data_IF_584445540487
#
_entry.id   IF_584445540487
#
_cell.length_a   1.000
_cell.length_b   1.000
_cell.length_c   1.000
_cell.angle_alpha   90.00
_cell.angle_beta   90.00
_cell.angle_gamma   90.00
#
_symmetry.space_group_name_H-M   'P 1'
#
loop_
_entity.id
_entity.type
_entity.pdbx_description
1 polymer ?
#
# COMPACT_ATOMS: atom_id res chain seq x y z
N UNK A 1 16.79 26.39 21.43
CA UNK A 1 16.58 26.07 20.08
C UNK A 1 17.52 24.59 19.91
N UNK A 2 18.84 24.11 20.60
CA UNK A 2 19.18 22.87 20.17
C UNK A 2 18.51 21.78 20.12
N UNK A 3 17.91 21.96 21.64
CA UNK A 3 16.79 20.38 21.71
C UNK A 3 15.71 20.60 20.99
N UNK A 4 14.98 21.62 20.48
CA UNK A 4 14.32 20.99 19.38
C UNK A 4 14.49 20.36 18.06
N UNK A 5 15.82 21.16 17.38
CA UNK A 5 16.20 20.41 16.12
C UNK A 5 16.90 18.94 16.39
N UNK A 6 17.29 18.73 17.76
CA UNK A 6 17.48 17.71 18.00
C UNK A 6 16.23 16.34 17.86
N UNK A 7 14.89 16.66 18.85
CA UNK A 7 13.93 16.02 18.80
C UNK A 7 13.85 15.75 17.55
N UNK A 8 13.45 16.81 16.30
CA UNK A 8 13.26 16.68 15.42
C UNK A 8 13.64 16.12 14.25
N UNK A 9 15.19 15.44 15.01
CA UNK A 9 16.04 14.82 14.02
C UNK A 9 16.30 13.52 14.29
N UNK A 10 15.39 13.25 15.79
CA UNK A 10 15.40 11.83 16.18
C UNK A 10 14.34 11.34 15.56
N UNK A 11 12.90 12.03 15.89
CA UNK A 11 11.82 11.69 14.95
C UNK A 11 11.75 11.03 13.69
N UNK A 12 12.29 12.31 12.73
CA UNK A 12 12.99 11.80 11.38
C UNK A 12 13.26 10.61 10.86
N UNK A 13 14.82 10.36 12.00
CA UNK A 13 15.30 9.04 11.91
C UNK A 13 14.10 8.11 12.45
N UNK A 14 14.01 7.91 13.65
CA UNK A 14 12.66 7.00 13.76
C UNK A 14 11.38 6.96 12.69
N UNK A 15 11.08 8.08 12.40
CA UNK A 15 10.34 7.73 11.16
C UNK A 15 10.75 7.24 9.86
N UNK A 16 12.35 7.61 9.76
CA UNK A 16 13.08 6.69 8.54
C UNK A 16 13.04 5.23 8.91
N UNK A 17 13.93 4.68 10.05
CA UNK A 17 14.25 3.63 10.47
C UNK A 17 12.73 3.14 10.58
N UNK A 18 11.66 3.40 11.07
CA UNK A 18 10.12 2.64 11.00
C UNK A 18 10.11 2.27 9.53
N UNK A 19 10.18 2.92 8.53
CA UNK A 19 9.88 2.81 7.28
C UNK A 19 10.43 1.64 6.90
N UNK A 20 11.36 1.73 7.11
CA UNK A 20 12.77 0.79 6.28
C UNK A 20 12.81 -0.52 7.14
N UNK A 21 12.59 -0.48 8.55
CA UNK A 21 12.15 -1.97 9.25
C UNK A 21 11.57 -2.58 8.89
N UNK A 22 9.78 -2.02 8.33
CA UNK A 22 8.79 -2.40 8.48
C UNK A 22 8.82 -3.29 6.72
N UNK A 23 9.47 -2.33 6.17
CA UNK A 23 9.91 -2.66 4.72
C UNK A 23 10.93 -4.28 5.07
N UNK A 24 11.67 -4.20 5.40
CA UNK A 24 12.31 -5.59 5.58
C UNK A 24 12.01 -6.44 6.27
N UNK A 25 11.31 -6.39 7.65
CA UNK A 25 10.36 -7.73 8.19
C UNK A 25 9.59 -7.75 7.32
N UNK A 26 9.06 -7.56 6.25
CA UNK A 26 8.29 -7.92 5.56
C UNK A 26 8.55 -8.77 4.38
N UNK A 27 10.15 -8.58 3.72
CA UNK A 27 10.59 -9.37 3.19
C UNK A 27 10.70 -10.82 4.12
N UNK A 28 11.55 -10.55 5.05
CA UNK A 28 11.93 -11.72 5.63
C UNK A 28 10.24 -12.81 6.39
N UNK A 29 9.27 -12.15 7.17
CA UNK A 29 7.98 -13.17 7.18
C UNK A 29 7.14 -13.12 5.76
N UNK A 30 8.21 -12.88 4.62
CA UNK A 30 6.97 -13.08 3.57
C UNK A 30 6.32 -14.71 2.91
N UNK A 31 6.71 -15.42 3.59
CA UNK A 31 5.75 -16.93 3.72
C UNK A 31 4.54 -16.72 4.56
N UNK A 32 4.63 -16.40 5.75
CA UNK A 32 3.80 -16.61 6.88
C UNK A 32 2.60 -15.57 6.94
N UNK A 33 3.07 -14.04 6.62
CA UNK A 33 1.93 -12.91 6.09
C UNK A 33 1.30 -13.42 4.98
N UNK A 34 -0.37 -13.03 5.28
CA UNK A 34 -1.60 -13.43 4.39
C UNK A 34 -1.08 -13.30 3.17
N UNK A 35 -0.20 -12.33 2.65
CA UNK A 35 -0.09 -11.88 1.60
C UNK A 35 0.62 -12.96 0.52
N UNK A 36 1.27 -14.03 1.29
CA UNK A 36 2.22 -15.17 0.58
C UNK A 36 0.35 -16.28 0.42
N UNK A 37 -0.41 -16.14 1.34
CA UNK A 37 -1.25 -17.06 1.11
C UNK A 37 -2.23 -16.64 0.08
N UNK A 38 -2.17 -15.73 -0.45
CA UNK A 38 -3.39 -14.90 -1.04
C UNK A 38 -2.13 -14.88 -2.58
N UNK A 39 -0.95 -14.60 -2.61
CA UNK A 39 -0.43 -15.35 -3.91
C UNK A 39 -0.70 -16.47 -4.31
N UNK A 40 -0.72 -17.99 -3.69
CA UNK A 40 -1.01 -18.97 -3.72
C UNK A 40 -2.38 -18.66 -4.49
N UNK A 41 -3.55 -18.18 -4.02
CA UNK A 41 -5.30 -18.04 -4.45
C UNK A 41 -4.89 -17.50 -5.74
N UNK A 42 -4.38 -16.19 -6.17
CA UNK A 42 -4.10 -15.79 -6.92
C UNK A 42 -3.59 -16.71 -8.28
N UNK A 43 -2.79 -17.54 -7.95
CA UNK A 43 -1.87 -18.15 -9.01
C UNK A 43 -2.86 -19.07 -9.28
N UNK A 44 -3.57 -19.56 -8.18
CA UNK A 44 -4.65 -21.32 -8.72
C UNK A 44 -5.99 -20.31 -9.94
N UNK A 45 -6.37 -19.30 -8.97
CA UNK A 45 -7.37 -18.23 -9.84
C UNK A 45 -7.23 -18.19 -11.36
N UNK A 46 -5.81 -18.00 -11.49
CA UNK A 46 -5.48 -17.47 -13.14
C UNK A 46 -5.12 -18.91 -13.80
N UNK A 47 -4.65 -20.44 -12.87
CA UNK A 47 -5.05 -21.74 -13.79
C UNK A 47 -6.25 -22.59 -13.95
N UNK A 48 -7.35 -21.55 -13.02
CA UNK A 48 -8.89 -22.26 -12.65
C UNK A 48 -9.82 -21.10 -13.96
N UNK A 49 -9.17 -20.08 -14.28
CA UNK A 49 -9.83 -19.24 -15.59
C UNK A 49 -9.02 -20.06 -16.92
N UNK A 50 -7.72 -20.25 -16.71
CA UNK A 50 -7.24 -21.45 -18.22
C UNK A 50 -7.97 -22.54 -18.69
N UNK A 51 -9.04 -23.14 -17.76
CA UNK A 51 -10.00 -24.12 -17.93
C UNK A 51 -11.29 -23.59 -17.89
N UNK A 52 -11.46 -21.86 -18.05
CA UNK A 52 -13.14 -22.02 -18.50
C UNK A 52 -13.14 -21.11 -20.12
N UNK A 53 -13.88 -21.85 -20.12
CA UNK A 53 -14.43 -20.86 -22.15
C UNK A 53 -14.69 -19.55 -21.95
N UNK A 54 -15.82 -19.13 -20.78
CA UNK A 54 -16.08 -17.99 -20.64
C UNK A 54 -15.47 -17.45 -19.38
N UNK A 55 -14.34 -16.23 -19.69
CA UNK A 55 -13.92 -15.68 -18.59
C UNK A 55 -13.89 -14.13 -17.85
N UNK A 56 -15.69 -13.69 -18.61
CA UNK A 56 -15.80 -12.15 -18.47
C UNK A 56 -16.12 -11.93 -17.06
N UNK A 57 -16.55 -12.84 -15.95
CA UNK A 57 -16.02 -12.80 -14.91
C UNK A 57 -14.63 -12.82 -14.17
N UNK A 58 -13.94 -13.54 -15.00
CA UNK A 58 -12.25 -12.87 -14.57
C UNK A 58 -12.11 -11.50 -14.56
N UNK A 59 -12.16 -10.91 -16.02
CA UNK A 59 -12.07 -9.97 -16.76
C UNK A 59 -12.46 -8.81 -15.73
N UNK A 60 -13.79 -9.16 -15.25
CA UNK A 60 -14.51 -7.95 -14.92
C UNK A 60 -14.08 -7.39 -13.02
N UNK A 61 -13.42 -8.69 -12.58
CA UNK A 61 -12.30 -8.78 -11.29
C UNK A 61 -11.31 -8.17 -11.34
N UNK A 62 -10.64 -8.34 -12.86
CA UNK A 62 -9.20 -7.60 -12.75
C UNK A 62 -9.52 -6.07 -12.98
N UNK A 63 -11.02 -5.80 -14.00
CA UNK A 63 -10.96 -4.24 -13.90
C UNK A 63 -11.27 -3.65 -12.58
N UNK A 64 -12.22 -4.50 -12.04
CA UNK A 64 -12.61 -3.60 -10.58
C UNK A 64 -10.91 -3.34 -10.00
N UNK A 65 -10.30 -4.14 -9.90
CA UNK A 65 -8.68 -4.24 -8.95
C UNK A 65 -8.69 -2.66 -10.15
N UNK A 66 -8.31 -2.61 -11.12
CA UNK A 66 -7.66 -1.55 -11.79
C UNK A 66 -8.14 -0.44 -11.31
N UNK A 67 -9.76 -0.52 -11.43
CA UNK A 67 -10.54 0.71 -11.22
C UNK A 67 -10.08 1.30 -9.35
N UNK A 68 -10.36 0.21 -8.86
CA UNK A 68 -9.62 0.30 -7.33
C UNK A 68 -8.24 0.99 -7.48
N UNK A 69 -7.24 0.68 -8.17
CA UNK A 69 -6.13 1.21 -7.92
C UNK A 69 -6.10 2.60 -8.86
N UNK A 70 -6.74 2.71 -9.94
CA UNK A 70 -6.88 3.64 -10.39
C UNK A 70 -7.39 5.01 -9.49
N UNK A 71 -8.34 4.57 -8.82
CA UNK A 71 -8.79 5.56 -7.52
C UNK A 71 -7.66 5.85 -6.54
N UNK A 72 -6.79 5.03 -5.98
CA UNK A 72 -5.72 5.31 -5.41
C UNK A 72 -4.93 6.29 -6.08
N UNK A 73 -4.69 6.19 -6.75
CA UNK A 73 -3.71 6.84 -7.75
C UNK A 73 -4.29 8.24 -8.00
N UNK A 74 -5.62 8.60 -8.64
CA UNK A 74 -6.12 9.85 -8.16
C UNK A 74 -5.88 10.15 -7.25
N UNK A 75 -6.45 9.84 -5.88
CA UNK A 75 -6.30 10.43 -4.18
C UNK A 75 -4.94 10.67 -4.55
N UNK A 76 -3.89 10.06 -4.62
CA UNK A 76 -2.29 10.53 -4.36
C UNK A 76 -2.35 11.63 -5.22
N UNK A 77 -2.88 11.76 -6.26
CA UNK A 77 -2.54 12.88 -7.17
C UNK A 77 -3.01 14.29 -6.50
N UNK A 78 -4.42 14.15 -6.12
CA UNK A 78 -4.98 14.89 -5.18
C UNK A 78 -4.32 15.70 -4.27
N UNK A 79 -3.67 14.45 -3.34
CA UNK A 79 -3.36 15.06 -2.02
C UNK A 79 -2.18 15.39 -2.07
N UNK A 80 -1.21 15.21 -3.60
CA UNK A 80 -0.30 15.67 -4.24
C UNK A 80 0.09 17.14 -4.10
N UNK A 81 -1.45 17.60 -5.45
CA UNK A 81 -1.64 18.98 -5.49
C UNK A 81 -1.86 19.54 -4.43
N UNK A 82 -2.81 19.33 -3.28
CA UNK A 82 -2.95 20.02 -2.13
C UNK A 82 -1.87 20.33 -1.41
N UNK A 83 -0.93 19.42 -1.49
CA UNK A 83 0.34 19.75 -0.61
C UNK A 83 1.17 20.18 -0.91
N UNK A 84 1.61 20.82 -2.65
CA UNK A 84 2.16 21.73 -3.20
C UNK A 84 1.28 23.17 -3.03
N UNK A 85 0.03 22.96 -2.90
CA UNK A 85 -0.75 24.40 -2.98
C UNK A 85 -0.04 24.68 -1.59
N UNK A 86 -0.33 24.18 -0.25
CA UNK A 86 0.39 24.83 0.75
C UNK A 86 2.25 25.49 0.88
N UNK A 87 2.81 24.94 -0.01
CA UNK A 87 4.04 25.64 0.00
C UNK A 87 4.27 27.20 -0.54
N UNK A 88 2.49 27.39 -1.64
CA UNK A 88 2.72 28.69 -1.65
C UNK A 88 1.66 29.53 -0.93
N UNK A 89 1.15 29.10 -0.16
CA UNK A 89 0.00 29.09 1.33
C UNK A 89 0.78 29.41 2.40
N UNK A 90 2.82 28.91 2.46
CA UNK A 90 3.04 29.03 3.70
C UNK A 90 2.68 30.14 4.60
N UNK A 91 2.94 31.27 4.09
CA UNK A 91 2.94 32.46 5.42
C UNK A 91 1.63 32.54 5.65
N UNK A 92 0.27 32.22 5.04
CA UNK A 92 -1.36 32.21 5.67
C UNK A 92 -1.51 31.11 6.58
N UNK A 93 -0.79 29.61 6.03
CA UNK A 93 -0.92 28.58 7.26
C UNK A 93 0.06 29.07 8.36
N UNK A 94 0.94 29.59 8.38
CA UNK A 94 1.84 29.71 9.85
C UNK A 94 1.17 30.79 10.54
N UNK A 95 0.78 31.70 10.14
CA UNK A 95 -0.53 32.85 10.56
C UNK A 95 -1.60 31.72 11.69
N UNK A 96 -2.31 31.11 11.20
CA UNK A 96 -3.48 30.24 11.47
C UNK A 96 -2.45 29.33 12.58
N UNK A 97 -1.65 28.73 11.94
CA UNK A 97 -0.58 27.50 13.21
C UNK A 97 -0.05 28.65 14.75
N UNK A 98 -0.09 29.68 14.18
CA UNK A 98 0.48 31.02 15.60
C UNK A 98 -0.73 30.99 16.01
N UNK A 99 -1.64 31.12 15.99
CA UNK A 99 -3.13 31.11 16.77
C UNK A 99 -3.00 29.32 17.46
N UNK A 100 -2.68 28.68 17.10
CA UNK A 100 -2.83 27.62 18.19
C UNK A 100 -2.16 27.77 19.82
N UNK A 101 -2.76 27.43 20.72
CA UNK A 101 -2.21 26.92 22.51
C UNK A 101 -0.92 26.67 22.29
N UNK A 102 -0.52 25.63 21.16
CA UNK A 102 0.39 24.58 21.77
C UNK A 102 2.01 25.57 21.35
N UNK A 103 1.96 26.81 21.18
CA UNK A 103 3.18 27.23 21.21
C UNK A 103 4.25 27.41 19.85
N UNK A 104 3.73 26.24 18.96
CA UNK A 104 4.79 25.86 17.74
C UNK A 104 4.75 26.26 16.67
N UNK A 105 5.64 28.07 16.40
CA UNK A 105 5.63 28.27 15.14
C UNK A 105 7.02 27.78 14.51
N UNK A 106 6.63 27.05 14.42
CA UNK A 106 7.98 26.82 13.18
C UNK A 106 8.37 27.85 11.63
N UNK A 107 9.60 27.74 11.81
CA UNK A 107 10.78 28.81 10.69
C UNK A 107 9.51 28.36 9.45
N UNK A 108 10.08 29.53 8.72
CA UNK A 108 9.39 29.33 7.29
C UNK A 108 10.42 27.68 6.23
N UNK A 109 11.53 28.24 6.48
CA UNK A 109 12.01 27.12 6.08
C UNK A 109 11.81 25.68 6.50
N UNK A 110 11.51 25.30 7.97
CA UNK A 110 10.93 24.20 8.58
C UNK A 110 9.76 23.84 7.92
N UNK A 111 8.97 24.58 7.88
CA UNK A 111 7.34 24.03 7.23
C UNK A 111 7.74 23.73 5.91
N UNK A 112 7.74 24.54 5.04
CA UNK A 112 8.33 23.71 3.79
C UNK A 112 9.38 23.15 3.49
N UNK A 113 10.47 22.24 4.12
CA UNK A 113 10.82 21.01 4.86
C UNK A 113 9.77 20.05 4.91
N UNK A 114 8.79 20.29 6.19
CA UNK A 114 8.16 19.17 6.05
C UNK A 114 6.77 19.28 4.85
N UNK A 115 6.51 20.47 4.08
CA UNK A 115 5.61 20.14 3.05
C UNK A 115 6.80 19.67 1.81
N UNK A 116 7.65 19.70 1.69
CA UNK A 116 8.71 18.85 0.50
C UNK A 116 8.65 17.25 0.91
N UNK A 117 8.20 16.51 2.18
CA UNK A 117 8.93 15.56 2.66
C UNK A 117 7.47 15.05 2.45
N UNK A 118 6.19 15.14 2.71
CA UNK A 118 4.91 15.05 2.35
C UNK A 118 4.94 15.13 0.58
N UNK A 119 5.06 16.00 -0.04
CA UNK A 119 5.44 16.03 -1.16
C UNK A 119 5.80 14.43 -2.09
N UNK A 120 7.22 14.12 -1.24
CA UNK A 120 7.78 13.27 -1.83
C UNK A 120 7.32 11.90 -1.35
N UNK A 121 6.63 11.78 0.01
CA UNK A 121 5.46 10.67 0.39
C UNK A 121 4.05 10.34 -1.16
N UNK A 122 3.34 11.10 -1.08
CA UNK A 122 2.53 11.29 -1.50
C UNK A 122 2.90 11.04 -3.20
N UNK A 123 3.95 11.67 -3.91
CA UNK A 123 4.83 11.02 -4.81
C UNK A 123 4.98 9.94 -5.06
N UNK A 124 5.78 9.34 -4.11
CA UNK A 124 5.85 7.69 -4.16
C UNK A 124 4.59 6.79 -4.24
N UNK A 125 3.59 7.09 -3.40
CA UNK A 125 2.62 6.76 -3.43
C UNK A 125 1.67 6.23 -4.82
N UNK A 126 1.80 7.41 -5.46
CA UNK A 126 1.50 8.13 -6.69
C UNK A 126 1.88 6.78 -7.82
N UNK A 127 3.27 6.99 -7.60
CA UNK A 127 4.30 6.19 -8.76
C UNK A 127 4.04 4.38 -8.30
N UNK A 128 3.64 4.54 -7.22
CA UNK A 128 3.57 2.74 -6.75
C UNK A 128 1.91 2.37 -7.34
N UNK A 129 1.00 3.38 -7.41
CA UNK A 129 0.09 2.88 -7.68
C UNK A 129 -0.29 2.82 -9.27
N UNK A 130 0.53 4.10 -10.04
CA UNK A 130 0.84 4.18 -11.18
C UNK A 130 1.08 2.68 -11.69
N UNK A 131 2.38 2.09 -11.37
CA UNK A 131 2.97 0.72 -11.93
C UNK A 131 1.66 -0.32 -11.29
N UNK A 132 1.17 -0.37 -10.19
CA UNK A 132 0.38 -1.23 -10.23
C UNK A 132 -0.58 -1.64 -10.92
N UNK A 133 -1.11 -0.30 -11.47
CA UNK A 133 -2.37 -0.33 -12.65
C UNK A 133 -1.91 -0.68 -13.71
N UNK A 134 -0.98 -0.86 -14.13
CA UNK A 134 -0.13 -1.28 -15.93
C UNK A 134 0.22 -2.07 -15.19
N UNK A 135 0.56 -2.81 -14.19
CA UNK A 135 1.07 -4.34 -14.34
C UNK A 135 -0.49 -5.12 -14.29
N UNK A 136 -1.74 -4.66 -13.42
CA UNK A 136 -3.04 -5.05 -13.54
C UNK A 136 -3.34 -5.18 -15.27
N UNK A 137 -2.59 -4.33 -15.59
CA UNK A 137 -3.72 -3.81 -17.64
C UNK A 137 -2.51 -5.31 -17.92
N UNK A 138 -1.38 -5.60 -17.86
CA UNK A 138 -1.01 -6.50 -18.47
C UNK A 138 -1.32 -7.57 -17.68
N UNK A 139 -1.55 -7.87 -16.81
CA UNK A 139 -2.70 -9.60 -16.40
C UNK A 139 -4.30 -9.11 -16.96
N UNK A 140 -4.59 -8.19 -17.36
CA UNK A 140 -5.80 -8.43 -18.55
C UNK A 140 -5.39 -9.04 -19.80
N UNK A 141 -4.28 -7.98 -20.37
CA UNK A 141 -4.05 -8.39 -21.58
C UNK A 141 -3.82 -10.22 -21.98
N UNK A 142 -2.70 -10.79 -20.61
CA UNK A 142 -2.62 -12.23 -20.50
C UNK A 142 -3.99 -13.06 -20.62
N UNK A 143 -4.90 -12.63 -19.87
CA UNK A 143 -6.42 -13.33 -19.57
C UNK A 143 -6.40 -13.12 -21.08
N UNK A 144 -6.57 -12.12 -21.45
CA UNK A 144 -6.97 -12.28 -23.08
C UNK A 144 -6.51 -13.16 -24.35
N UNK A 145 -5.82 -13.15 -23.82
CA UNK A 145 -4.49 -13.84 -24.82
C UNK A 145 -4.21 -15.25 -24.64
N UNK A 146 -4.99 -15.81 -23.73
CA UNK A 146 -5.12 -17.21 -22.79
C UNK A 146 -5.74 -18.25 -24.04
N UNK A 147 -5.47 -19.14 -24.77
CA UNK A 147 -5.80 -20.33 -25.36
C UNK A 147 -7.19 -20.59 -25.05
N UNK A 148 -8.15 -20.81 -25.62
CA UNK A 148 -9.53 -21.73 -24.87
C UNK A 148 -9.34 -23.17 -24.48
N UNK A 149 -10.51 -22.99 -23.81
CA UNK A 149 -10.40 -23.94 -23.13
C UNK A 149 -10.33 -25.72 -23.67
N UNK A 150 -10.53 -25.59 -25.02
CA UNK A 150 -10.66 -26.61 -25.97
C UNK A 150 -9.44 -26.55 -26.99
N UNK A 151 -8.61 -25.47 -26.90
CA UNK A 151 -7.20 -25.54 -27.65
C UNK A 151 -6.45 -26.59 -27.15
N UNK A 152 -5.90 -27.40 -28.45
CA UNK A 152 -5.25 -28.72 -28.19
C UNK A 152 -3.59 -28.53 -27.44
N UNK A 153 -3.31 -27.24 -27.50
CA UNK A 153 -2.06 -26.59 -27.05
C UNK A 153 -2.58 -26.13 -25.02
N UNK A 154 -2.50 -27.19 -24.77
CA UNK A 154 -3.05 -27.21 -23.20
C UNK A 154 -1.42 -26.72 -22.25
N UNK A 155 -0.29 -26.58 -22.53
CA UNK A 155 0.95 -26.16 -21.72
C UNK A 155 1.15 -24.82 -23.07
N UNK A 156 0.60 -24.45 -23.26
CA UNK A 156 0.76 -22.79 -23.63
C UNK A 156 -0.03 -22.11 -23.20
N UNK A 157 -1.05 -22.77 -22.68
CA UNK A 157 -2.33 -22.28 -21.82
C UNK A 157 -1.92 -22.05 -20.16
N UNK A 158 -1.14 -23.20 -19.97
CA UNK A 158 -0.76 -22.95 -18.50
C UNK A 158 0.18 -22.09 -18.27
N UNK A 159 0.82 -22.11 -19.10
CA UNK A 159 2.04 -21.09 -19.04
C UNK A 159 1.84 -19.45 -19.11
N UNK A 160 0.74 -19.01 -20.43
CA UNK A 160 -0.09 -17.54 -20.03
C UNK A 160 -0.86 -17.51 -19.15
N UNK A 161 -1.12 -18.41 -18.47
CA UNK A 161 -2.05 -18.53 -16.38
C UNK A 161 -0.72 -18.39 -15.48
N UNK A 162 -0.14 -18.98 -15.80
CA UNK A 162 1.35 -18.53 -14.64
C UNK A 162 2.20 -17.12 -14.95
N UNK A 163 2.04 -16.62 -16.14
CA UNK A 163 2.21 -15.15 -16.43
C UNK A 163 1.07 -14.27 -15.98
N UNK A 164 0.21 -14.37 -16.41
CA UNK A 164 -1.04 -13.88 -15.95
C UNK A 164 -1.14 -13.54 -14.29
N UNK A 165 -0.70 -15.07 -13.25
CA UNK A 165 -1.02 -15.06 -12.04
C UNK A 165 0.35 -14.11 -11.67
N UNK A 166 1.65 -14.45 -12.04
CA UNK A 166 3.00 -13.70 -11.31
C UNK A 166 2.45 -12.26 -11.58
N UNK A 167 1.51 -11.84 -12.77
CA UNK A 167 1.90 -10.42 -13.21
C UNK A 167 0.35 -9.46 -12.26
N UNK A 168 -0.16 -10.62 -11.69
CA UNK A 168 -1.61 -10.24 -10.59
C UNK A 168 -0.88 -10.35 -9.58
N UNK A 169 0.00 -11.21 -9.20
CA UNK A 169 0.64 -10.92 -7.95
C UNK A 169 1.58 -9.70 -7.41
N UNK A 170 2.37 -9.17 -8.88
CA UNK A 170 3.28 -8.30 -8.98
C UNK A 170 1.95 -7.03 -8.46
N UNK A 171 1.51 -6.57 -9.12
CA UNK A 171 0.39 -6.06 -9.35
C UNK A 171 0.14 -5.64 -7.86
N UNK A 172 -0.49 -6.44 -6.95
CA UNK A 172 -1.06 -6.67 -5.92
C UNK A 172 0.12 -6.20 -4.55
N UNK A 173 1.57 -6.52 -5.03
CA UNK A 173 2.74 -6.18 -4.20
C UNK A 173 2.79 -4.95 -4.78
N UNK A 174 2.72 -4.08 -5.22
CA UNK A 174 2.90 -2.57 -5.69
C UNK A 174 1.69 -2.05 -4.96
N UNK A 175 0.44 -2.45 -4.92
CA UNK A 175 -0.63 -1.72 -4.65
C UNK A 175 -0.52 -1.43 -3.25
N UNK A 176 -0.27 -2.79 -2.22
CA UNK A 176 0.06 -2.80 -1.00
C UNK A 176 1.38 -1.50 -0.77
N UNK A 177 2.10 -1.58 -1.20
CA UNK A 177 3.68 -0.94 -1.12
C UNK A 177 2.94 0.69 -1.20
N UNK A 178 2.05 1.04 -2.11
CA UNK A 178 1.32 2.34 -2.07
C UNK A 178 0.07 2.98 -0.96
N UNK A 179 -0.33 1.79 -0.96
CA UNK A 179 -1.53 2.12 0.76
C UNK A 179 -0.69 2.23 1.77
N UNK A 180 0.68 1.30 2.03
CA UNK A 180 1.58 2.15 3.12
C UNK A 180 2.25 2.85 3.33
N UNK A 181 2.65 4.00 1.82
CA UNK A 181 2.69 4.98 1.73
C UNK A 181 1.72 6.29 2.38
N UNK A 182 0.63 5.64 2.09
CA UNK A 182 -0.57 6.63 2.54
C UNK A 182 -0.67 6.73 4.01
N UNK A 183 -0.38 5.28 4.65
CA UNK A 183 -0.56 5.27 5.85
C UNK A 183 0.65 6.12 7.03
N UNK A 184 2.04 5.88 6.34
CA UNK A 184 3.21 6.76 6.62
C UNK A 184 2.56 8.12 5.81
N UNK A 185 2.34 8.60 5.36
CA UNK A 185 1.95 9.88 5.18
C UNK A 185 1.55 10.82 6.12
N UNK A 186 0.06 9.66 6.22
CA UNK A 186 -0.78 10.01 7.87
C UNK A 186 -0.13 10.85 8.83
N UNK A 187 0.60 9.35 9.11
CA UNK A 187 1.82 9.18 10.71
C UNK A 187 2.58 10.97 10.55
N UNK A 188 3.18 11.06 9.15
CA UNK A 188 3.93 12.39 8.84
C UNK A 188 3.15 13.77 9.05
N UNK A 189 1.67 13.80 9.26
CA UNK A 189 0.90 14.82 9.60
C UNK A 189 1.17 15.10 10.51
N UNK A 190 1.65 14.09 11.80
CA UNK A 190 1.94 14.08 12.92
C UNK A 190 3.06 15.43 13.29
N UNK A 191 3.94 15.18 12.30
CA UNK A 191 5.11 16.19 12.48
C UNK A 191 4.97 17.67 12.35
N UNK A 192 3.39 17.82 11.56
CA UNK A 192 3.23 19.52 11.74
C UNK A 192 2.69 20.05 13.11
N UNK A 193 2.73 19.06 14.08
CA UNK A 193 2.28 19.13 15.61
C UNK A 193 3.42 19.21 16.39
N UNK A 194 4.11 19.04 15.85
CA UNK A 194 5.39 18.59 16.44
C UNK A 194 6.66 17.40 16.18
N UNK A 195 7.96 17.44 17.16
CA UNK A 195 8.78 15.63 16.72
C UNK A 195 7.92 15.09 17.46
N UNK A 196 7.66 14.81 18.50
CA UNK A 196 6.66 13.92 19.54
C UNK A 196 5.55 13.19 19.39
N UNK A 197 4.50 14.05 18.66
CA UNK A 197 3.53 13.95 18.08
C UNK A 197 4.17 12.92 16.61
N UNK A 198 5.11 13.22 15.92
CA UNK A 198 5.42 12.00 14.38
C UNK A 198 5.47 11.15 15.25
N UNK A 199 6.86 10.87 16.42
CA UNK A 199 7.01 9.61 16.94
C UNK A 199 5.61 8.88 17.36
N UNK A 200 4.91 9.34 18.28
CA UNK A 200 3.10 8.78 19.15
C UNK A 200 2.81 8.14 17.27
N UNK A 201 2.55 9.56 16.31
CA UNK A 201 1.76 8.73 14.98
C UNK A 201 2.45 8.15 14.17
N UNK A 202 4.15 7.76 14.17
CA UNK A 202 4.35 6.37 13.94
C UNK A 202 4.43 5.17 14.35
N UNK A 203 4.19 5.68 15.81
CA UNK A 203 4.13 4.00 16.89
C UNK A 203 2.84 3.41 16.70
N UNK A 204 1.49 4.63 16.36
CA UNK A 204 0.02 3.91 15.86
C UNK A 204 0.18 3.75 14.67
N UNK A 205 0.46 3.98 14.07
CA UNK A 205 1.06 3.50 12.55
C UNK A 205 1.32 1.77 12.34
N UNK A 206 2.25 2.01 12.97
CA UNK A 206 3.47 0.79 12.91
C UNK A 206 2.25 -0.77 14.31
N UNK A 207 2.00 -0.36 14.92
CA UNK A 207 0.43 -0.79 16.01
C UNK A 207 -0.35 -1.58 14.67
N UNK A 208 -1.05 -0.51 14.13
CA UNK A 208 -1.70 -0.90 13.42
C UNK A 208 -1.68 -1.51 11.87
N UNK A 209 -0.66 -1.32 11.40
CA UNK A 209 0.02 -2.20 10.24
C UNK A 209 0.09 -3.54 11.04
N UNK A 210 1.02 -3.81 12.17
CA UNK A 210 1.46 -4.93 12.71
C UNK A 210 -0.06 -5.82 13.43
N UNK A 211 -0.72 -5.11 13.71
CA UNK A 211 -2.27 -5.76 14.29
C UNK A 211 -3.03 -6.41 13.26
N UNK A 212 -3.05 -5.63 11.99
CA UNK A 212 -3.64 -6.41 10.66
C UNK A 212 -3.00 -7.25 9.85
N UNK A 213 -1.48 -7.06 10.29
CA UNK A 213 -1.28 -8.14 9.51
C UNK A 213 -0.66 -9.60 10.02
N UNK A 214 -0.74 -9.81 11.63
CA UNK A 214 -1.06 -11.21 12.20
C UNK A 214 -1.84 -11.25 13.36
N UNK A 215 -3.25 -9.91 13.74
CA UNK A 215 -4.24 -10.69 14.05
C UNK A 215 -5.21 -10.05 13.34
N UNK A 216 -5.71 -10.15 12.21
CA UNK A 216 -6.26 -10.08 11.58
C UNK A 216 -6.76 -11.67 11.29
N UNK A 217 -8.84 -11.62 11.90
CA UNK A 217 -9.42 -12.61 11.91
C UNK A 217 -9.36 -13.47 10.27
N UNK A 218 -9.08 -12.53 9.16
CA UNK A 218 -8.47 -12.80 7.73
C UNK A 218 -8.08 -13.95 7.44
N UNK A 219 -6.82 -14.13 8.46
CA UNK A 219 -5.63 -15.20 8.27
C UNK A 219 -6.37 -16.33 9.25
N UNK A 220 -7.18 -16.09 9.98
CA UNK A 220 -7.82 -16.68 10.69
C UNK A 220 -8.66 -17.84 9.77
N UNK A 221 -9.43 -17.34 8.93
CA UNK A 221 -10.75 -17.64 7.76
C UNK A 221 -9.96 -18.28 6.86
N UNK A 222 -9.29 -18.13 6.41
CA UNK A 222 -8.45 -19.34 5.30
C UNK A 222 -7.11 -20.36 6.33
N UNK A 223 -7.09 -20.49 7.17
CA UNK A 223 -6.34 -20.94 8.34
C UNK A 223 -7.45 -22.58 7.72
N UNK A 224 -6.45 -23.84 7.53
CA UNK A 224 -7.22 -25.23 7.26
C UNK A 224 -7.10 -25.76 8.44
N UNK A 225 -6.05 -25.30 9.72
CA UNK A 225 -6.59 -26.11 10.90
C UNK A 225 -7.26 -25.52 11.86
N UNK A 226 -8.20 -24.69 11.59
CA UNK A 226 -8.86 -24.02 12.08
C UNK A 226 -10.03 -24.90 11.71
N UNK A 227 -10.17 -24.96 10.39
CA UNK A 227 -11.45 -25.87 9.81
C UNK A 227 -11.67 -27.05 10.20
N UNK A 228 -10.64 -28.13 10.67
CA UNK A 228 -10.99 -29.30 10.91
C UNK A 228 -11.30 -29.74 12.24
N UNK A 229 -11.49 -28.78 13.43
CA UNK A 229 -12.23 -28.50 14.15
C UNK A 229 -13.85 -28.76 14.79
N UNK A 230 -14.58 -28.70 13.21
CA UNK A 230 -16.00 -28.47 13.68
C UNK A 230 -16.44 -29.79 12.43
N UNK A 231 -15.47 -30.25 11.95
CA UNK A 231 -16.64 -31.53 11.22
C UNK A 231 -16.18 -32.52 12.00
N UNK A 232 -15.56 -32.80 12.90
CA UNK A 232 -15.47 -33.99 13.90
C UNK A 232 -16.71 -33.74 15.18
N UNK A 233 -17.20 -33.00 15.37
CA UNK A 233 -18.11 -32.19 16.26
C UNK A 233 -20.27 -32.65 16.05
N UNK A 234 -20.08 -33.06 14.62
CA UNK A 234 -21.61 -33.26 14.24
C UNK A 234 -22.22 -34.47 13.88
#
# INVERSE_FOLDING_TARGET
>A
MSGFVFADLIAICLFAAAWVIYHHMLRTHARTALNAQMSYYRLRWMQEMAGRDVRIVDSAIIASLQNGTAFFASTSLLALGGTAALLRSSDDMMRVATDFPFGFVPTRAMFEIKVIGLLILFGYAFFKFAWAYRLFNYCAILIGATPPAKSENDDERRRIATYAGRMNIAAARQFTRGQRAFFFALAYLGWFLGPYVLMVTTGVVLFFMWSRQYRSEAHDAIDPSKHVSDADAS
#
